data_IF_910152438466
#
_entry.id   IF_910152438466
#
_cell.length_a   1.000
_cell.length_b   1.000
_cell.length_c   1.000
_cell.angle_alpha   90.00
_cell.angle_beta   90.00
_cell.angle_gamma   90.00
#
_symmetry.space_group_name_H-M   'P 1'
#
loop_
_entity.id
_entity.type
_entity.pdbx_description
1 polymer ?
#
# COMPACT_ATOMS: atom_id res chain seq x y z
N UNK A 1 12.39 -2.74 -11.81
CA UNK A 1 13.08 -2.02 -10.78
C UNK A 1 11.85 -1.33 -10.03
N UNK A 2 10.92 -0.70 -10.52
CA UNK A 2 9.87 0.02 -9.56
C UNK A 2 9.54 -0.87 -8.86
N UNK A 3 8.98 -1.49 -8.82
CA UNK A 3 8.05 -3.03 -8.34
C UNK A 3 8.83 -3.36 -6.71
N UNK A 4 10.16 -3.92 -7.06
CA UNK A 4 11.13 -4.43 -6.34
C UNK A 4 11.20 -3.14 -5.31
N UNK A 5 11.24 -2.00 -5.37
CA UNK A 5 11.56 -1.08 -4.17
C UNK A 5 10.44 -0.86 -3.64
N UNK A 6 9.04 -0.97 -4.44
CA UNK A 6 7.74 -0.26 -3.66
C UNK A 6 7.26 -1.76 -2.18
N UNK A 7 7.75 -3.11 -2.89
CA UNK A 7 7.43 -3.86 -1.83
C UNK A 7 8.37 -3.87 -0.58
N UNK A 8 9.35 -3.98 -0.31
CA UNK A 8 10.46 -3.25 0.90
C UNK A 8 10.26 -2.24 1.73
N UNK A 9 9.13 -1.10 0.76
CA UNK A 9 9.00 0.40 1.86
C UNK A 9 7.34 0.25 2.59
N UNK A 10 6.71 -1.18 1.27
CA UNK A 10 5.32 -0.60 2.23
C UNK A 10 4.94 -1.55 3.78
N UNK A 11 6.03 -2.86 3.48
CA UNK A 11 5.70 -3.04 4.84
C UNK A 11 6.16 -2.35 6.06
N UNK A 12 7.00 -1.26 5.77
CA UNK A 12 7.18 -0.43 6.98
C UNK A 12 6.76 0.67 7.43
N UNK A 13 5.90 1.51 5.87
CA UNK A 13 5.46 2.24 6.92
C UNK A 13 3.55 2.12 7.20
N UNK A 14 3.27 0.60 7.28
CA UNK A 14 2.21 0.12 7.49
C UNK A 14 2.43 -0.83 8.83
N UNK A 15 3.47 -1.26 9.22
CA UNK A 15 4.05 -2.14 10.30
C UNK A 15 4.26 -1.28 11.66
N UNK A 16 5.09 -0.02 11.01
CA UNK A 16 5.24 0.83 11.92
C UNK A 16 4.62 2.20 12.78
N UNK A 17 3.28 2.20 12.46
CA UNK A 17 2.43 2.67 12.74
C UNK A 17 1.78 2.31 14.20
N UNK A 18 1.69 2.39 15.79
CA UNK A 18 1.00 1.93 15.88
C UNK A 18 1.30 1.75 17.76
N UNK A 19 2.89 2.48 18.30
CA UNK A 19 2.84 2.40 19.46
C UNK A 19 2.51 4.04 19.85
N UNK A 20 1.16 4.44 19.54
CA UNK A 20 0.56 5.40 20.32
C UNK A 20 0.63 5.23 22.05
N UNK A 21 0.97 5.74 23.10
CA UNK A 21 0.94 5.50 24.11
C UNK A 21 -0.22 6.31 24.67
N UNK A 22 -0.98 5.45 24.84
CA UNK A 22 -2.26 5.84 26.01
C UNK A 22 -2.55 6.62 27.27
N UNK A 23 -1.57 7.65 27.11
CA UNK A 23 -2.26 8.53 28.34
C UNK A 23 -3.36 9.14 28.21
N UNK A 24 -4.39 8.40 28.84
CA UNK A 24 -5.86 8.41 29.33
C UNK A 24 -5.76 7.78 30.73
N UNK A 25 -5.88 8.48 31.78
CA UNK A 25 -6.92 7.94 32.79
C UNK A 25 -8.07 8.01 33.18
N UNK A 26 -8.84 6.95 32.79
CA UNK A 26 -9.87 6.60 33.83
C UNK A 26 -10.91 5.27 32.91
N UNK A 27 -10.74 4.08 34.06
CA UNK A 27 -10.52 2.75 33.71
C UNK A 27 -10.91 2.20 32.00
N UNK A 28 -9.48 1.33 32.02
CA UNK A 28 -8.72 1.04 31.00
C UNK A 28 -9.74 -0.23 30.01
N UNK A 29 -10.53 0.17 28.96
CA UNK A 29 -10.72 -0.52 28.04
C UNK A 29 -9.49 -1.08 27.63
N UNK A 30 -9.17 -2.57 27.37
CA UNK A 30 -7.99 -2.81 26.52
C UNK A 30 -8.14 -2.74 25.35
N UNK A 31 -7.13 -2.19 24.78
CA UNK A 31 -7.31 -1.76 23.12
C UNK A 31 -7.17 -3.12 22.80
N UNK A 32 -7.89 -3.76 21.50
CA UNK A 32 -7.96 -5.06 21.21
C UNK A 32 -7.77 -4.48 20.23
N UNK A 33 -7.42 -3.47 19.02
CA UNK A 33 -6.89 -3.50 17.64
C UNK A 33 -5.79 -4.48 17.10
N UNK A 34 -4.90 -4.54 18.14
CA UNK A 34 -4.07 -6.09 17.73
C UNK A 34 -4.37 -7.23 17.34
N UNK A 35 -5.78 -7.41 18.19
CA UNK A 35 -6.06 -8.79 18.12
C UNK A 35 -7.38 -8.66 16.81
N UNK A 36 -7.67 -7.45 16.57
CA UNK A 36 -9.05 -7.16 15.67
C UNK A 36 -8.04 -7.60 14.32
N UNK A 37 -6.93 -6.76 14.37
CA UNK A 37 -6.31 -7.03 13.11
C UNK A 37 -5.94 -8.43 12.53
N UNK A 38 -5.68 -8.83 13.05
CA UNK A 38 -5.58 -10.88 13.64
C UNK A 38 -6.53 -11.35 13.01
N UNK A 39 -7.49 -11.20 13.63
CA UNK A 39 -8.98 -11.61 13.16
C UNK A 39 -9.28 -11.42 12.05
N UNK A 40 -9.48 -9.91 11.67
CA UNK A 40 -9.35 -9.75 10.18
C UNK A 40 -8.34 -10.38 9.21
N UNK A 41 -7.39 -10.35 9.60
CA UNK A 41 -6.25 -11.39 8.25
C UNK A 41 -6.42 -12.54 8.63
N UNK A 42 -6.95 -13.51 9.07
CA UNK A 42 -7.33 -14.76 8.96
C UNK A 42 -8.42 -14.86 8.34
N UNK A 43 -9.27 -13.86 8.41
CA UNK A 43 -10.98 -13.98 8.00
C UNK A 43 -10.37 -13.77 6.60
N UNK A 44 -10.15 -12.67 6.51
CA UNK A 44 -9.58 -12.70 4.76
C UNK A 44 -8.95 -13.51 3.64
N UNK A 45 -8.42 -13.82 4.80
CA UNK A 45 -7.61 -15.33 4.18
C UNK A 45 -8.40 -16.95 4.00
N UNK A 46 -9.16 -16.79 4.52
CA UNK A 46 -10.25 -17.75 4.68
C UNK A 46 -9.54 -19.12 5.05
N UNK A 47 -8.67 -19.66 5.39
CA UNK A 47 -7.52 -20.91 5.15
C UNK A 47 -7.26 -21.67 6.91
N UNK A 48 -7.54 -21.14 7.96
CA UNK A 48 -6.51 -21.23 9.46
C UNK A 48 -7.96 -21.62 10.22
N UNK A 49 -9.04 -21.22 10.04
CA UNK A 49 -10.18 -21.13 10.85
C UNK A 49 -11.54 -21.34 10.45
N UNK A 50 -12.05 -22.65 10.05
CA UNK A 50 -13.52 -22.99 9.75
C UNK A 50 -14.57 -21.87 9.84
N UNK A 51 -14.27 -21.16 11.24
CA UNK A 51 -15.55 -20.50 11.19
C UNK A 51 -16.02 -19.33 11.15
N UNK A 52 -14.51 -18.52 10.06
CA UNK A 52 -14.42 -17.16 9.68
C UNK A 52 -15.45 -17.00 8.23
N UNK A 53 -15.36 -18.44 7.76
CA UNK A 53 -15.43 -18.45 5.98
C UNK A 53 -16.93 -18.33 6.03
N UNK A 54 -18.05 -18.11 6.84
CA UNK A 54 -19.37 -17.88 6.53
C UNK A 54 -19.56 -16.30 7.55
N UNK A 55 -18.29 -15.59 7.84
CA UNK A 55 -18.48 -14.44 8.51
C UNK A 55 -18.59 -12.98 7.25
N UNK A 56 -19.74 -12.61 7.49
CA UNK A 56 -19.30 -11.26 6.44
C UNK A 56 -18.94 -10.08 7.46
N UNK A 57 -17.65 -10.39 8.11
CA UNK A 57 -16.77 -9.34 8.95
C UNK A 57 -16.58 -7.69 7.62
N UNK A 58 -16.20 -7.93 7.13
CA UNK A 58 -16.36 -6.71 6.06
C UNK A 58 -17.90 -6.07 5.68
N UNK A 59 -18.58 -6.24 6.19
CA UNK A 59 -20.33 -5.26 6.13
C UNK A 59 -20.01 -4.58 6.77
N UNK A 60 -21.02 -2.94 7.05
CA UNK A 60 -21.09 -2.12 7.57
C UNK A 60 -22.18 -2.41 8.53
N UNK A 61 -21.87 -3.30 9.48
CA UNK A 61 -22.40 -3.75 11.28
C UNK A 61 -21.79 -4.28 11.45
N UNK A 62 -20.71 -3.85 12.97
CA UNK A 62 -19.96 -4.50 13.52
C UNK A 62 -20.15 -5.26 14.57
N UNK A 63 -21.45 -4.98 15.39
CA UNK A 63 -21.61 -4.98 16.38
C UNK A 63 -22.93 -6.17 16.08
N UNK A 64 -23.60 -6.71 15.12
CA UNK A 64 -24.63 -7.49 15.41
C UNK A 64 -23.09 -8.93 14.51
N UNK A 65 -22.48 -8.33 13.89
CA UNK A 65 -21.43 -9.17 13.25
C UNK A 65 -20.84 -10.00 14.65
N UNK A 66 -20.00 -9.17 15.14
CA UNK A 66 -19.35 -9.94 16.33
C UNK A 66 -20.25 -10.81 16.88
N UNK A 67 -21.41 -10.29 17.51
CA UNK A 67 -22.31 -11.13 18.14
C UNK A 67 -22.28 -12.56 17.97
N UNK A 68 -22.54 -12.48 16.56
CA UNK A 68 -22.42 -13.78 16.19
C UNK A 68 -21.57 -14.84 15.87
N UNK A 69 -19.93 -14.14 15.40
CA UNK A 69 -18.76 -13.98 15.79
C UNK A 69 -18.37 -14.76 16.49
N UNK A 70 -18.87 -14.24 17.85
CA UNK A 70 -18.55 -14.36 19.24
C UNK A 70 -17.56 -15.51 19.45
N UNK A 71 -17.95 -16.69 19.03
CA UNK A 71 -17.43 -18.04 19.39
C UNK A 71 -16.00 -18.29 18.77
N UNK A 72 -16.29 -17.77 17.09
CA UNK A 72 -15.39 -17.87 16.50
C UNK A 72 -14.20 -16.69 16.75
N UNK A 73 -14.34 -15.51 17.03
CA UNK A 73 -13.48 -14.45 17.76
C UNK A 73 -12.20 -14.59 18.82
N UNK A 74 -13.50 -15.87 20.06
CA UNK A 74 -12.64 -16.04 21.28
C UNK A 74 -11.87 -17.33 20.65
N UNK A 75 -12.38 -18.41 19.83
CA UNK A 75 -11.44 -19.06 19.39
C UNK A 75 -9.94 -18.68 19.13
N UNK A 76 -10.21 -17.60 17.73
CA UNK A 76 -8.76 -17.07 17.17
C UNK A 76 -7.94 -16.35 18.16
N UNK A 77 -8.84 -15.73 18.96
CA UNK A 77 -8.23 -14.80 20.13
C UNK A 77 -7.45 -15.89 20.93
N UNK A 78 -8.02 -16.64 21.61
CA UNK A 78 -6.97 -17.54 22.38
C UNK A 78 -5.51 -18.10 21.84
N UNK A 79 -5.36 -18.22 20.31
CA UNK A 79 -4.54 -18.89 19.88
C UNK A 79 -3.34 -18.08 19.04
N UNK A 80 -3.79 -16.63 18.40
CA UNK A 80 -2.98 -15.90 17.79
C UNK A 80 -3.05 -14.24 18.51
N UNK A 81 -3.75 -13.88 19.81
CA UNK A 81 -3.80 -13.29 19.98
C UNK A 81 -2.92 -12.36 21.28
N UNK A 82 -2.47 -11.39 21.52
CA UNK A 82 -1.60 -11.23 22.85
C UNK A 82 -2.47 -12.21 24.17
N UNK A 83 -2.07 -12.35 24.89
CA UNK A 83 -2.65 -13.19 26.15
C UNK A 83 -3.81 -11.84 26.75
N UNK A 84 -2.98 -10.73 26.73
CA UNK A 84 -3.77 -9.69 27.79
C UNK A 84 -5.43 -9.60 26.95
N UNK A 85 -5.25 -9.30 25.85
CA UNK A 85 -6.34 -9.11 24.99
C UNK A 85 -7.34 -9.75 24.97
N UNK A 86 -6.86 -11.21 24.86
CA UNK A 86 -7.70 -12.65 24.87
C UNK A 86 -8.06 -12.44 26.14
N UNK A 87 -7.47 -12.45 27.40
CA UNK A 87 -8.21 -11.92 28.70
C UNK A 87 -8.81 -10.78 29.07
N UNK A 88 -9.15 -10.07 27.80
CA UNK A 88 -10.03 -9.06 27.92
C UNK A 88 -11.52 -9.87 27.37
N UNK A 89 -10.91 -9.97 25.86
CA UNK A 89 -12.23 -10.45 25.28
C UNK A 89 -13.04 -11.85 26.04
N UNK A 90 -12.47 -13.06 26.60
CA UNK A 90 -13.05 -13.57 27.33
C UNK A 90 -14.00 -13.69 28.43
N UNK A 91 -13.63 -12.42 29.22
CA UNK A 91 -13.98 -11.88 29.93
C UNK A 91 -15.21 -10.80 30.84
N UNK A 92 -14.99 -9.79 29.47
CA UNK A 92 -15.28 -8.88 28.68
C UNK A 92 -16.04 -8.64 27.92
N UNK A 93 -16.37 -9.77 26.82
CA UNK A 93 -16.55 -9.54 25.60
C UNK A 93 -17.99 -8.36 25.44
N UNK A 94 -18.86 -8.22 26.40
CA UNK A 94 -20.12 -7.27 26.09
C UNK A 94 -19.75 -6.08 26.26
N UNK A 95 -18.57 -5.43 27.19
CA UNK A 95 -17.95 -4.68 26.66
C UNK A 95 -16.61 -4.39 25.61
N UNK A 96 -16.43 -4.89 24.76
CA UNK A 96 -16.06 -4.89 23.84
C UNK A 96 -16.98 -4.54 22.41
N UNK A 97 -18.08 -5.31 22.27
CA UNK A 97 -19.35 -4.83 21.54
C UNK A 97 -19.18 -3.33 22.00
N UNK A 98 -20.29 -3.07 23.18
CA UNK A 98 -20.04 -1.39 23.35
C UNK A 98 -19.28 -0.59 22.65
N UNK A 99 -17.65 -0.61 22.99
CA UNK A 99 -16.53 0.18 22.49
C UNK A 99 -16.78 -0.21 21.07
N UNK A 100 -17.36 -1.17 20.11
CA UNK A 100 -17.37 -0.59 19.00
C UNK A 100 -18.94 -0.01 18.11
N UNK A 101 -19.76 0.40 19.33
CA UNK A 101 -20.45 0.74 19.13
C UNK A 101 -20.47 2.59 19.62
N UNK A 102 -18.75 3.47 20.65
CA UNK A 102 -18.46 4.65 20.92
C UNK A 102 -18.64 5.55 19.87
N UNK A 103 -19.72 6.43 19.82
CA UNK A 103 -18.87 7.40 19.14
C UNK A 103 -18.12 8.72 19.70
N UNK A 104 -17.31 9.30 18.39
CA UNK A 104 -17.05 10.15 18.81
C UNK A 104 -16.85 11.52 17.38
N UNK A 105 -16.33 12.58 17.92
CA UNK A 105 -15.92 13.35 16.60
C UNK A 105 -14.74 13.46 16.00
N UNK A 106 -13.87 13.44 17.27
CA UNK A 106 -12.72 13.31 16.76
C UNK A 106 -11.66 12.04 16.21
N UNK A 107 -12.36 10.94 15.70
CA UNK A 107 -11.40 9.44 15.28
C UNK A 107 -10.99 8.73 15.68
N UNK A 108 -10.93 9.43 17.29
CA UNK A 108 -10.70 8.55 18.80
C UNK A 108 -10.75 7.78 19.06
N UNK A 109 -12.30 7.18 18.99
CA UNK A 109 -13.17 6.44 19.33
C UNK A 109 -12.51 4.65 19.51
N UNK A 110 -12.33 4.09 20.55
CA UNK A 110 -12.19 2.48 20.03
C UNK A 110 -12.95 1.87 18.62
N UNK A 111 -14.31 2.87 18.57
CA UNK A 111 -15.13 2.07 17.27
C UNK A 111 -14.17 2.19 15.95
N UNK A 112 -13.90 3.64 16.06
CA UNK A 112 -13.25 3.93 14.63
C UNK A 112 -12.02 3.27 14.35
N UNK A 113 -10.91 3.17 15.84
CA UNK A 113 -10.13 2.25 15.47
C UNK A 113 -10.32 0.69 15.07
N UNK A 114 -11.14 0.47 15.72
CA UNK A 114 -11.53 -1.11 15.54
C UNK A 114 -12.13 -1.03 14.35
N UNK A 115 -12.77 -0.20 13.43
CA UNK A 115 -13.18 -0.19 12.25
C UNK A 115 -12.13 -0.14 11.31
N UNK A 116 -11.12 0.01 11.73
CA UNK A 116 -9.77 0.95 10.68
C UNK A 116 -9.30 -0.46 10.57
N UNK A 117 -9.39 -1.48 11.25
CA UNK A 117 -8.28 -3.07 11.45
C UNK A 117 -8.97 -3.78 10.14
N UNK A 118 -9.88 -3.01 9.70
CA UNK A 118 -10.44 -3.97 8.47
C UNK A 118 -9.82 -3.84 7.21
N UNK A 119 -9.06 -2.49 7.05
CA UNK A 119 -8.56 -2.54 6.29
C UNK A 119 -6.94 -3.40 6.16
N UNK A 120 -6.35 -3.30 7.03
CA UNK A 120 -4.89 -3.80 7.48
C UNK A 120 -5.06 -5.40 6.55
N UNK A 121 -5.77 -6.16 6.37
CA UNK A 121 -5.72 -7.56 5.04
C UNK A 121 -5.34 -6.84 3.53
N UNK A 122 -6.35 -5.99 3.22
CA UNK A 122 -5.98 -5.38 2.11
C UNK A 122 -4.87 -4.76 1.55
N UNK A 123 -4.22 -3.84 2.95
CA UNK A 123 -3.53 -3.26 2.56
C UNK A 123 -1.99 -4.20 2.78
N UNK A 124 -1.90 -5.42 3.67
CA UNK A 124 -1.35 -6.07 3.52
C UNK A 124 -0.63 -7.46 2.12
N UNK A 125 -1.81 -7.46 1.66
CA UNK A 125 -2.46 -8.06 0.61
C UNK A 125 -1.99 -7.29 -0.60
N UNK A 126 -1.84 -6.35 -0.91
CA UNK A 126 -0.72 -5.61 -1.87
C UNK A 126 0.70 -5.20 -1.62
N UNK A 127 0.99 -5.02 -0.25
CA UNK A 127 2.31 -5.46 -0.04
C UNK A 127 2.91 -6.78 -0.43
N UNK A 128 2.52 -7.57 -0.29
CA UNK A 128 2.83 -9.12 -0.50
C UNK A 128 2.48 -9.53 -2.02
N UNK A 129 1.60 -9.34 -2.74
CA UNK A 129 1.62 -9.42 -4.25
C UNK A 129 2.18 -8.19 -4.84
N UNK A 130 2.10 -7.43 -4.60
CA UNK A 130 3.57 -6.56 -5.64
C UNK A 130 4.77 -7.07 -5.61
N UNK A 131 5.07 -7.96 -4.25
CA UNK A 131 6.83 -8.47 -4.41
C UNK A 131 6.65 -9.38 -5.09
N UNK A 132 5.64 -10.24 -5.84
CA UNK A 132 5.71 -11.18 -6.69
C UNK A 132 5.57 -10.52 -8.42
N UNK A 133 5.22 -9.23 -8.36
CA UNK A 133 5.28 -8.92 -9.64
C UNK A 133 6.50 -9.29 -10.61
N UNK A 134 6.92 -9.36 -11.49
CA UNK A 134 8.09 -9.52 -12.07
C UNK A 134 8.60 -8.57 -12.92
N UNK A 135 9.43 -7.10 -12.24
CA UNK A 135 9.62 -6.17 -12.84
C UNK A 135 10.30 -5.89 -14.44
N UNK A 136 10.28 -7.03 -15.03
CA UNK A 136 10.76 -7.08 -16.23
C UNK A 136 10.12 -7.62 -17.34
N UNK A 137 8.61 -7.99 -17.13
CA UNK A 137 7.67 -8.66 -18.15
C UNK A 137 6.59 -8.23 -18.22
N UNK A 138 5.99 -7.17 -16.88
CA UNK A 138 5.06 -6.77 -17.02
C UNK A 138 4.04 -6.33 -18.24
N UNK A 139 3.60 -6.99 -19.00
CA UNK A 139 2.73 -6.56 -20.02
C UNK A 139 1.20 -5.69 -19.69
N UNK A 140 0.55 -5.07 -20.48
CA UNK A 140 -0.53 -4.14 -20.71
C UNK A 140 -1.99 -5.29 -20.08
N UNK A 141 -2.68 -4.92 -19.44
CA UNK A 141 -3.38 -5.99 -19.22
C UNK A 141 -3.12 -7.52 -18.18
N UNK A 142 -1.68 -7.29 -17.95
CA UNK A 142 -1.28 -8.27 -17.34
C UNK A 142 -2.34 -8.86 -15.95
N UNK A 143 -2.68 -9.82 -15.78
CA UNK A 143 -3.31 -10.04 -15.03
C UNK A 143 -3.23 -9.87 -13.35
N UNK A 144 -2.16 -10.18 -13.24
CA UNK A 144 -1.48 -9.81 -11.64
C UNK A 144 -1.79 -8.63 -11.40
N UNK A 145 -1.48 -7.72 -12.37
CA UNK A 145 -1.41 -6.11 -12.45
C UNK A 145 -3.21 -5.39 -12.54
N UNK A 146 -3.70 -6.45 -12.79
CA UNK A 146 -5.18 -5.96 -12.89
C UNK A 146 -5.91 -6.49 -11.20
N UNK A 147 -5.46 -7.77 -11.31
CA UNK A 147 -5.97 -8.15 -9.75
C UNK A 147 -5.12 -6.90 -8.55
N UNK A 148 -3.94 -6.03 -8.76
CA UNK A 148 -3.84 -5.50 -7.57
C UNK A 148 -4.49 -4.10 -7.82
N UNK A 149 -4.79 -3.60 -8.97
CA UNK A 149 -5.67 -2.18 -9.48
C UNK A 149 -6.92 -2.69 -8.47
N UNK A 150 -7.57 -3.55 -8.91
CA UNK A 150 -8.59 -4.14 -8.16
C UNK A 150 -8.86 -3.93 -6.48
N UNK A 151 -7.09 -4.51 -5.77
CA UNK A 151 -7.56 -4.87 -4.59
C UNK A 151 -7.14 -2.89 -3.78
N UNK A 152 -6.20 -2.55 -4.89
CA UNK A 152 -5.99 -0.83 -4.73
C UNK A 152 -7.07 -0.03 -4.23
N UNK A 153 -8.19 -0.04 -5.44
CA UNK A 153 -9.63 0.17 -5.19
C UNK A 153 -10.43 0.34 -4.15
N UNK A 154 -10.26 -1.60 -3.80
CA UNK A 154 -10.87 -1.41 -2.51
C UNK A 154 -10.52 -1.11 -1.34
N UNK A 155 -8.97 -1.00 -1.36
CA UNK A 155 -8.52 0.03 -0.12
C UNK A 155 -8.03 1.34 0.05
N UNK A 156 -8.81 1.89 -1.11
CA UNK A 156 -8.75 3.30 -0.97
C UNK A 156 -10.51 3.47 -0.61
N UNK A 157 -11.48 2.33 -0.76
CA UNK A 157 -12.31 2.80 -0.68
C UNK A 157 -12.25 2.91 1.38
N UNK A 158 -12.21 1.63 1.50
CA UNK A 158 -11.69 1.32 2.80
C UNK A 158 -11.46 2.06 3.40
N UNK A 159 -10.42 2.66 3.40
CA UNK A 159 -9.23 3.83 4.05
C UNK A 159 -10.36 5.17 4.06
N UNK A 160 -11.25 5.44 3.33
CA UNK A 160 -11.97 6.96 2.41
C UNK A 160 -12.77 6.72 3.97
N UNK A 161 -13.43 5.56 4.31
CA UNK A 161 -15.29 5.04 4.97
C UNK A 161 -14.37 5.32 6.45
N UNK A 162 -13.65 5.20 6.80
CA UNK A 162 -12.78 5.90 7.95
C UNK A 162 -12.02 6.60 8.26
N UNK A 163 -11.96 7.65 9.43
CA UNK A 163 -11.65 8.72 9.46
C UNK A 163 -10.50 8.41 10.58
N UNK A 164 -10.61 7.47 11.07
CA UNK A 164 -9.05 6.93 12.13
C UNK A 164 -7.61 7.56 10.73
N UNK A 165 -8.24 6.76 9.55
CA UNK A 165 -6.22 6.95 8.88
C UNK A 165 -6.34 8.44 8.45
N UNK A 166 -5.31 8.82 9.15
CA UNK A 166 -4.68 10.34 8.62
C UNK A 166 -4.76 10.27 7.16
N UNK A 167 -4.96 11.75 6.57
CA UNK A 167 -4.95 12.50 4.87
C UNK A 167 -3.59 11.69 4.57
N UNK A 168 -2.03 11.84 5.13
CA UNK A 168 -0.93 11.50 4.78
C UNK A 168 -1.08 10.00 4.48
N UNK A 169 -1.22 8.68 5.12
CA UNK A 169 -1.72 7.55 4.94
C UNK A 169 -2.43 7.53 3.92
N UNK A 170 -3.75 8.45 3.60
CA UNK A 170 -4.08 7.79 2.95
C UNK A 170 -4.14 8.67 1.24
N UNK A 171 -3.02 9.04 1.44
CA UNK A 171 -2.15 10.30 0.33
C UNK A 171 -1.16 9.19 -0.07
N UNK A 172 -0.67 8.39 1.09
CA UNK A 172 0.85 7.30 0.54
C UNK A 172 -0.06 6.38 -0.20
N UNK A 173 -1.11 5.78 1.02
CA UNK A 173 -2.09 4.89 -0.35
C UNK A 173 -2.26 4.62 -1.54
N UNK A 174 -2.84 6.12 -1.77
CA UNK A 174 -3.07 6.45 -3.33
C UNK A 174 -1.78 6.63 -4.26
N UNK A 175 -0.86 7.08 -4.09
CA UNK A 175 0.28 7.47 -4.41
C UNK A 175 0.61 6.05 -4.93
N UNK A 176 1.04 5.17 -4.13
CA UNK A 176 1.24 3.65 -4.20
C UNK A 176 0.49 3.05 -5.63
N UNK A 177 -1.07 3.19 -5.33
CA UNK A 177 -2.13 2.68 -6.01
C UNK A 177 -1.91 3.02 -7.77
N UNK A 178 -1.26 4.67 -7.80
CA UNK A 178 -1.00 5.10 -9.09
C UNK A 178 0.63 4.32 -9.63
N UNK A 179 1.13 4.25 -9.13
CA UNK A 179 2.31 3.26 -9.92
C UNK A 179 1.80 1.84 -9.98
N UNK A 180 1.46 1.69 -9.19
CA UNK A 180 0.22 0.43 -9.73
C UNK A 180 -0.19 0.31 -11.06
N UNK A 181 -1.03 1.40 -11.22
CA UNK A 181 -1.77 1.73 -12.18
C UNK A 181 -0.90 2.33 -13.61
N UNK A 182 0.13 2.87 -12.96
CA UNK A 182 1.31 3.37 -14.47
C UNK A 182 1.74 2.04 -15.25
N UNK A 183 2.40 1.05 -14.39
CA UNK A 183 2.82 -0.15 -14.63
C UNK A 183 2.29 -0.93 -15.67
N UNK A 184 0.69 -0.21 -15.60
CA UNK A 184 -0.39 -1.02 -16.90
C UNK A 184 -0.44 0.22 -18.02
N UNK A 185 0.64 0.71 -18.39
CA UNK A 185 0.41 1.86 -19.40
C UNK A 185 1.34 1.48 -20.24
N UNK A 186 1.37 2.02 -21.66
CA UNK A 186 1.29 1.66 -22.71
C UNK A 186 3.00 2.89 -22.69
N UNK A 187 3.06 3.58 -21.64
CA UNK A 187 4.38 4.64 -21.20
C UNK A 187 5.27 3.84 -20.49
N UNK A 188 4.95 2.65 -19.68
CA UNK A 188 5.77 2.14 -18.72
C UNK A 188 6.25 0.89 -19.72
N UNK A 189 5.68 0.24 -20.32
CA UNK A 189 5.83 -0.79 -21.53
C UNK A 189 6.91 -0.06 -22.41
N UNK A 190 6.69 1.05 -22.46
CA UNK A 190 7.28 2.02 -23.99
C UNK A 190 8.77 2.17 -23.02
N UNK A 191 8.69 2.49 -22.32
CA UNK A 191 10.34 2.22 -21.01
C UNK A 191 11.16 0.93 -21.15
N UNK A 192 10.28 0.23 -20.52
CA UNK A 192 10.79 -1.65 -21.01
C UNK A 192 11.25 -1.82 -21.73
N UNK A 193 10.80 -1.25 -23.06
CA UNK A 193 11.43 -2.13 -24.34
C UNK A 193 12.42 -0.86 -24.74
N UNK A 194 12.75 0.23 -24.49
CA UNK A 194 13.50 1.19 -25.39
C UNK A 194 14.44 0.84 -24.25
N UNK A 195 14.82 0.60 -22.76
CA UNK A 195 15.77 -0.34 -22.11
C UNK A 195 16.52 -1.79 -22.59
N UNK A 196 15.30 -2.58 -22.92
CA UNK A 196 15.35 -4.15 -23.50
C UNK A 196 15.98 -3.91 -24.64
N UNK A 197 15.60 -3.37 -25.66
CA UNK A 197 16.03 -3.64 -26.77
C UNK A 197 17.51 -2.26 -27.58
N UNK A 198 17.75 -1.47 -26.93
CA UNK A 198 18.74 -0.31 -26.60
C UNK A 198 18.82 -0.46 -27.92
N UNK A 199 17.85 0.48 -28.88
CA UNK A 199 17.82 1.16 -30.15
C UNK A 199 18.67 2.26 -30.21
N UNK A 200 19.54 2.22 -31.50
CA UNK A 200 20.03 3.31 -31.81
C UNK A 200 19.25 4.45 -31.66
N UNK A 201 19.98 5.34 -30.99
CA UNK A 201 19.11 6.95 -30.47
C UNK A 201 19.77 8.38 -31.47
N UNK A 202 21.10 7.75 -32.09
CA UNK A 202 22.37 8.65 -32.86
C UNK A 202 21.33 9.70 -33.86
N UNK A 203 20.38 9.60 -34.02
CA UNK A 203 19.44 10.01 -34.60
C UNK A 203 18.74 11.99 -34.43
N UNK A 204 18.51 11.13 -32.56
CA UNK A 204 18.15 12.31 -31.70
C UNK A 204 18.93 13.36 -31.39
N UNK A 205 19.41 13.97 -31.78
CA UNK A 205 20.04 15.71 -31.75
C UNK A 205 20.23 15.79 -30.17
N UNK A 206 18.94 16.15 -29.96
CA UNK A 206 18.35 16.37 -28.43
C UNK A 206 19.25 15.73 -27.09
N UNK A 207 20.02 14.20 -27.77
CA UNK A 207 20.31 13.68 -26.75
C UNK A 207 22.15 13.59 -26.82
N UNK A 208 22.41 15.12 -27.80
CA UNK A 208 23.93 14.75 -27.25
C UNK A 208 24.69 15.14 -26.55
N UNK A 209 26.04 14.58 -25.97
CA UNK A 209 26.22 14.63 -24.54
C UNK A 209 25.71 13.84 -23.46
N UNK A 210 24.28 13.17 -24.19
CA UNK A 210 23.25 12.02 -22.96
C UNK A 210 23.48 10.83 -23.00
N UNK A 211 23.75 10.40 -21.73
CA UNK A 211 23.34 8.86 -21.71
C UNK A 211 21.84 8.54 -21.35
N UNK A 212 21.41 7.92 -22.23
CA UNK A 212 19.66 8.19 -22.10
C UNK A 212 19.67 6.24 -21.35
N UNK A 213 20.76 5.60 -21.77
CA UNK A 213 20.72 4.06 -21.13
C UNK A 213 20.44 3.57 -19.86
N UNK A 214 21.31 5.14 -19.01
CA UNK A 214 21.96 4.97 -18.07
C UNK A 214 21.07 5.52 -17.02
N UNK A 215 21.07 4.40 -15.99
CA UNK A 215 19.54 4.06 -14.93
C UNK A 215 19.94 4.52 -13.32
N UNK A 216 21.09 5.65 -13.05
CA UNK A 216 21.12 6.33 -11.93
C UNK A 216 19.61 7.10 -11.60
N UNK A 217 19.47 7.29 -10.78
CA UNK A 217 18.23 8.06 -10.01
C UNK A 217 18.29 9.84 -11.02
N UNK A 218 19.79 10.40 -10.79
CA UNK A 218 19.86 11.72 -11.17
C UNK A 218 19.82 11.70 -12.84
N UNK A 219 20.14 10.41 -13.58
CA UNK A 219 20.00 10.53 -14.87
C UNK A 219 18.73 10.13 -15.44
N UNK A 220 18.00 9.33 -14.40
CA UNK A 220 16.49 9.31 -14.88
C UNK A 220 15.33 10.37 -14.47
N UNK A 221 16.06 11.49 -13.79
CA UNK A 221 15.40 12.37 -13.53
C UNK A 221 15.49 13.44 -14.85
N UNK A 222 17.07 13.33 -15.29
CA UNK A 222 16.94 13.68 -16.18
C UNK A 222 16.65 13.85 -17.46
N UNK A 223 16.30 12.41 -17.80
CA UNK A 223 15.53 12.14 -18.92
C UNK A 223 13.54 12.76 -18.93
N UNK A 224 13.16 12.76 -17.61
CA UNK A 224 11.77 13.12 -17.85
C UNK A 224 11.70 14.95 -17.37
N UNK A 225 12.56 15.38 -17.20
CA UNK A 225 13.23 17.10 -16.80
C UNK A 225 13.39 17.67 -18.02
N UNK A 226 15.51 17.70 -18.18
CA UNK A 226 16.25 18.03 -18.92
C UNK A 226 15.94 17.56 -20.32
N UNK A 227 15.54 16.49 -20.22
CA UNK A 227 15.50 15.66 -22.07
C UNK A 227 14.19 15.66 -22.54
N UNK A 228 13.32 15.78 -21.30
CA UNK A 228 11.50 15.71 -21.48
C UNK A 228 11.10 15.66 -22.56
N UNK A 229 11.10 16.37 -23.86
CA UNK A 229 10.24 16.72 -25.04
C UNK A 229 11.43 15.44 -26.05
N UNK A 230 12.61 15.58 -25.66
CA UNK A 230 13.49 14.60 -26.23
C UNK A 230 12.79 12.96 -26.30
N UNK A 231 12.54 12.95 -25.12
CA UNK A 231 12.48 11.20 -24.33
C UNK A 231 10.75 10.92 -24.75
N UNK A 232 10.00 12.15 -25.00
CA UNK A 232 8.53 11.97 -25.55
C UNK A 232 8.97 11.61 -26.75
N UNK A 233 9.65 12.61 -27.76
CA UNK A 233 9.94 11.93 -29.00
C UNK A 233 10.12 10.97 -29.75
N UNK A 234 11.25 10.45 -28.63
CA UNK A 234 11.92 9.30 -28.85
C UNK A 234 10.98 7.96 -28.02
N UNK A 235 10.09 8.20 -27.45
CA UNK A 235 8.91 6.91 -26.95
C UNK A 235 7.91 7.02 -27.96
N UNK A 236 7.68 8.49 -28.49
CA UNK A 236 6.31 8.23 -29.46
C UNK A 236 6.79 7.59 -30.88
N UNK A 237 8.37 7.89 -31.69
CA UNK A 237 8.91 7.12 -32.79
C UNK A 237 9.26 5.75 -32.56
N UNK A 238 9.73 5.35 -31.77
CA UNK A 238 10.02 3.73 -30.95
C UNK A 238 8.56 2.81 -30.78
N UNK A 239 7.61 3.74 -30.26
CA UNK A 239 6.55 3.17 -29.36
C UNK A 239 5.03 3.09 -30.06
N UNK A 240 4.82 4.32 -30.81
CA UNK A 240 3.73 4.94 -31.28
C UNK A 240 3.38 6.19 -30.07
N UNK A 241 2.01 6.70 -30.62
CA UNK A 241 1.30 7.72 -29.87
C UNK A 241 1.04 7.64 -28.77
N UNK A 242 0.06 6.00 -28.65
CA UNK A 242 0.01 5.46 -27.33
C UNK A 242 0.39 5.84 -26.14
N UNK A 243 1.93 5.56 -26.48
CA UNK A 243 3.25 5.62 -25.44
C UNK A 243 3.66 6.58 -24.81
N UNK A 244 2.69 7.85 -25.34
CA UNK A 244 2.90 9.68 -25.20
C UNK A 244 1.66 10.19 -25.19
N UNK A 245 0.46 9.59 -25.15
CA UNK A 245 -0.45 10.09 -24.61
C UNK A 245 -1.06 10.95 -23.54
N UNK A 246 -0.70 10.20 -22.49
CA UNK A 246 -0.62 10.70 -21.18
C UNK A 246 0.64 11.34 -20.66
N UNK A 247 2.02 11.89 -21.55
CA UNK A 247 3.41 11.42 -21.05
C UNK A 247 3.61 12.57 -19.79
N UNK A 248 2.82 13.23 -19.72
CA UNK A 248 3.02 14.50 -18.51
C UNK A 248 3.06 13.91 -17.32
N UNK A 249 1.78 13.54 -17.36
CA UNK A 249 1.38 12.64 -16.30
C UNK A 249 1.40 11.78 -15.99
N UNK A 250 2.36 10.94 -16.72
CA UNK A 250 2.84 9.43 -16.09
C UNK A 250 4.26 9.58 -15.71
N UNK A 251 4.96 10.88 -16.32
CA UNK A 251 6.28 11.39 -16.00
C UNK A 251 6.14 11.51 -14.81
N UNK A 252 5.07 12.18 -14.50
CA UNK A 252 4.89 13.23 -13.06
C UNK A 252 5.12 12.30 -11.97
N UNK A 253 4.06 11.15 -12.36
CA UNK A 253 3.87 10.09 -11.36
C UNK A 253 5.33 9.27 -11.39
N UNK A 254 5.94 8.74 -12.01
CA UNK A 254 7.37 8.50 -12.06
C UNK A 254 8.55 9.30 -11.27
N UNK A 255 8.37 10.22 -11.85
CA UNK A 255 9.27 11.54 -11.39
C UNK A 255 9.08 11.50 -9.77
N UNK A 256 8.00 11.58 -9.40
CA UNK A 256 7.45 11.95 -8.18
C UNK A 256 8.11 10.28 -7.06
N UNK A 257 7.90 9.25 -7.63
CA UNK A 257 8.48 8.17 -7.22
C UNK A 257 9.83 7.97 -6.69
N UNK A 258 10.88 8.25 -8.14
CA UNK A 258 12.00 8.46 -8.17
C UNK A 258 12.77 9.32 -6.54
N UNK A 259 11.49 10.68 -6.68
CA UNK A 259 12.53 11.40 -5.59
C UNK A 259 11.99 11.10 -4.04
N UNK A 260 11.26 9.76 -3.66
CA UNK A 260 10.77 9.49 -2.33
C UNK A 260 12.11 8.21 -2.64
N UNK A 261 12.06 7.42 -3.32
CA UNK A 261 13.26 6.54 -2.95
C UNK A 261 14.50 7.44 -2.50
N UNK A 262 15.15 7.84 -3.52
CA UNK A 262 16.04 9.28 -2.87
C UNK A 262 16.28 9.92 -1.95
N UNK A 263 15.14 10.49 -1.32
CA UNK A 263 14.81 10.89 0.28
C UNK A 263 15.07 9.56 1.12
N UNK A 264 14.27 8.58 1.13
CA UNK A 264 14.58 7.12 1.59
C UNK A 264 16.03 7.08 1.68
N UNK A 265 16.28 6.35 0.24
CA UNK A 265 18.14 6.38 0.63
C UNK A 265 19.00 7.41 1.65
N UNK A 266 18.86 8.72 1.31
CA UNK A 266 19.42 9.34 2.47
C UNK A 266 18.92 9.22 4.19
N UNK A 267 18.00 9.19 4.12
CA UNK A 267 16.92 8.83 5.90
C UNK A 267 17.66 7.73 5.60
N UNK A 268 18.59 6.87 5.06
CA UNK A 268 19.20 5.49 5.58
C UNK A 268 20.48 5.79 6.19
N UNK A 269 21.53 6.55 5.52
CA UNK A 269 22.71 6.97 5.81
C UNK A 269 22.51 8.02 6.59
N UNK A 270 22.11 8.97 6.94
CA UNK A 270 22.06 9.35 8.56
C UNK A 270 21.69 8.55 9.54
N UNK A 271 20.65 7.71 9.84
CA UNK A 271 20.28 6.60 10.62
C UNK A 271 22.28 5.74 11.12
N UNK A 272 23.03 5.28 9.78
CA UNK A 272 23.97 4.29 10.24
C UNK A 272 25.66 5.20 10.60
N UNK A 273 25.65 6.42 10.77
CA UNK A 273 26.10 7.01 11.45
C UNK A 273 25.95 7.39 12.55
N UNK A 274 24.81 7.37 13.37
CA UNK A 274 24.41 7.44 14.60
C UNK A 274 24.82 6.78 15.84
N UNK A 275 25.83 5.59 15.69
CA UNK A 275 25.76 4.26 15.75
C UNK A 275 27.12 4.36 15.83
N UNK A 276 28.03 4.97 16.04
CA UNK A 276 29.54 4.92 16.28
C UNK A 276 30.25 5.80 17.65
#
# INVERSE_FOLDING_TARGET
MILSFLSFFFCFLFSSVHSASTNSSTNTSENVSKCLKEFYSIAYNGNDYNCTKSLNLFSNNSTSTFKTAKSCFLEVAEEECPQSQFRFLSTKYDQFLEDLNANDTNCSSLNNVYSAQKCQPLITDISVKIALVPDKNVKINDPTVLELIDLCNKTKKCLAENCYWKDDEKTTMREYCEIIELTNTEFTVCQQRIIKEAPDLSEFKCLYGFDFYLQTISFVVDKYTLKRDCTKEIMEDICGKEAVKDFEKNADIYLKNLRRLEKLADGIEETADSDE
#
